data_IF_209022310947
#
_entry.id   IF_209022310947
#
_cell.length_a   1.000
_cell.length_b   1.000
_cell.length_c   1.000
_cell.angle_alpha   90.00
_cell.angle_beta   90.00
_cell.angle_gamma   90.00
#
_symmetry.space_group_name_H-M   'P 1'
#
loop_
_entity.id
_entity.type
_entity.pdbx_description
1 polymer ?
#
# COMPACT_ATOMS: atom_id res chain seq x y z
N UNK A 1 7.64 20.74 -9.55
CA UNK A 1 6.50 19.71 -9.52
C UNK A 1 6.85 18.74 -11.17
N UNK A 2 7.50 17.77 -10.74
CA UNK A 2 7.62 17.24 -12.24
C UNK A 2 6.19 16.84 -12.78
N UNK A 3 6.06 17.07 -13.98
CA UNK A 3 4.98 16.65 -14.56
C UNK A 3 4.81 14.97 -15.23
N UNK A 4 3.87 14.61 -14.45
CA UNK A 4 3.48 12.99 -14.41
C UNK A 4 3.44 13.11 -15.86
N UNK A 5 2.97 12.22 -17.01
CA UNK A 5 2.34 11.34 -17.79
C UNK A 5 1.15 11.66 -18.24
N UNK A 6 1.03 12.51 -19.40
CA UNK A 6 -0.05 12.96 -19.26
C UNK A 6 -2.02 11.87 -19.39
N UNK A 7 -2.65 12.40 -18.92
CA UNK A 7 -3.88 11.30 -18.15
C UNK A 7 -5.25 11.59 -19.44
N UNK A 8 -5.87 11.40 -19.63
CA UNK A 8 -6.44 10.96 -21.10
C UNK A 8 -7.88 9.77 -20.47
N UNK A 9 -9.16 10.57 -20.54
CA UNK A 9 -10.07 8.91 -20.53
C UNK A 9 -10.12 8.44 -21.56
N UNK A 10 -10.22 6.82 -21.24
CA UNK A 10 -11.13 5.36 -22.23
C UNK A 10 -11.84 6.59 -22.60
N UNK A 11 -12.88 6.15 -23.88
CA UNK A 11 -13.59 6.31 -24.50
C UNK A 11 -15.11 5.60 -24.24
N UNK A 12 -15.36 5.09 -23.21
CA UNK A 12 -16.26 4.53 -23.14
C UNK A 12 -17.13 4.85 -21.11
N UNK A 13 -17.70 3.97 -20.99
CA UNK A 13 -18.55 4.37 -19.40
C UNK A 13 -17.72 3.54 -18.47
N UNK A 14 -16.62 2.97 -18.24
CA UNK A 14 -16.00 1.98 -17.90
C UNK A 14 -15.65 2.73 -16.74
N UNK A 15 -14.69 4.08 -16.99
CA UNK A 15 -14.03 5.08 -15.99
C UNK A 15 -12.41 4.89 -15.86
N UNK A 16 -12.25 4.18 -16.78
CA UNK A 16 -10.84 4.29 -16.77
C UNK A 16 -10.09 5.46 -17.50
N UNK A 17 -8.71 5.37 -17.01
CA UNK A 17 -8.22 6.33 -18.00
C UNK A 17 -6.95 6.19 -18.27
N UNK A 18 -6.32 6.49 -19.56
CA UNK A 18 -4.83 6.53 -19.87
C UNK A 18 -3.95 7.00 -19.34
N UNK A 19 -3.09 7.04 -18.84
CA UNK A 19 -1.77 7.59 -18.38
C UNK A 19 -0.47 7.18 -19.36
N UNK A 20 -0.35 8.44 -20.08
CA UNK A 20 0.51 8.51 -21.30
C UNK A 20 -0.12 8.51 -22.55
N UNK A 21 0.45 7.76 -23.28
CA UNK A 21 -0.29 7.40 -24.40
C UNK A 21 -0.64 6.04 -25.07
N UNK A 22 -2.05 5.79 -25.57
CA UNK A 22 -2.77 4.30 -25.89
C UNK A 22 -2.26 3.55 -26.13
N UNK A 23 -1.77 4.33 -28.01
CA UNK A 23 -1.46 3.35 -28.80
C UNK A 23 -2.62 2.88 -29.73
N UNK A 24 -3.19 2.79 -29.06
CA UNK A 24 -4.93 1.93 -29.98
C UNK A 24 -5.07 0.62 -29.01
N UNK A 25 -4.64 0.59 -28.02
CA UNK A 25 -4.64 -0.87 -26.99
C UNK A 25 -5.10 -0.63 -26.05
N UNK A 26 -5.07 -1.48 -25.01
CA UNK A 26 -5.90 -1.93 -23.80
C UNK A 26 -7.32 -1.24 -24.00
N UNK A 27 -8.66 -1.84 -25.21
CA UNK A 27 -9.60 -1.95 -25.07
C UNK A 27 -10.31 -2.50 -24.60
N UNK A 28 -10.16 -3.76 -23.93
CA UNK A 28 -10.78 -4.79 -23.01
C UNK A 28 -10.66 -4.59 -21.94
N UNK A 29 -9.94 -3.36 -21.06
CA UNK A 29 -9.82 -3.43 -19.78
C UNK A 29 -11.31 -2.65 -19.65
N UNK A 30 -12.40 -3.10 -18.25
CA UNK A 30 -13.18 -2.59 -17.78
C UNK A 30 -14.15 -3.15 -18.53
N UNK A 31 -14.18 -3.91 -19.63
CA UNK A 31 -15.22 -4.45 -20.53
C UNK A 31 -15.41 -5.79 -20.66
N UNK A 32 -14.22 -6.36 -20.46
CA UNK A 32 -14.10 -8.22 -20.41
C UNK A 32 -13.71 -8.28 -19.25
N UNK A 33 -12.89 -7.56 -18.24
CA UNK A 33 -12.33 -8.20 -17.43
C UNK A 33 -12.94 -8.66 -15.78
N UNK A 34 -14.34 -8.62 -15.80
CA UNK A 34 -15.41 -8.77 -14.82
C UNK A 34 -14.53 -9.60 -14.25
N UNK A 35 -14.14 -11.28 -14.44
CA UNK A 35 -13.72 -12.14 -13.43
C UNK A 35 -12.04 -11.77 -12.75
N UNK A 36 -11.36 -10.76 -13.33
CA UNK A 36 -10.26 -10.37 -12.50
C UNK A 36 -11.27 -8.92 -11.62
N UNK A 37 -11.90 -7.73 -12.19
CA UNK A 37 -12.13 -7.09 -11.47
C UNK A 37 -13.04 -6.78 -10.01
N UNK A 38 -14.00 -8.34 -10.33
CA UNK A 38 -14.62 -8.22 -9.17
C UNK A 38 -14.39 -9.01 -8.24
N UNK A 39 -13.14 -9.09 -8.30
CA UNK A 39 -12.37 -9.61 -6.57
C UNK A 39 -11.78 -8.51 -6.09
N UNK A 40 -11.92 -8.27 -5.03
CA UNK A 40 -11.81 -7.54 -4.41
C UNK A 40 -9.89 -7.18 -3.79
N UNK A 41 -9.62 -8.64 -3.39
CA UNK A 41 -7.98 -8.89 -3.22
C UNK A 41 -7.13 -8.87 -4.59
N UNK A 42 -7.81 -8.20 -6.21
CA UNK A 42 -6.64 -7.90 -6.79
C UNK A 42 -6.61 -6.24 -6.90
N UNK A 43 -5.19 -6.05 -6.69
CA UNK A 43 -5.11 -4.65 -6.57
C UNK A 43 -4.53 -4.28 -8.49
N UNK A 44 -4.85 -5.21 -9.42
CA UNK A 44 -4.21 -4.55 -10.63
C UNK A 44 -4.01 -5.96 -11.43
N UNK A 45 -3.75 -5.88 -12.67
CA UNK A 45 -3.22 -7.06 -13.43
C UNK A 45 -2.94 -6.65 -14.68
N UNK A 46 -1.70 -7.00 -15.65
CA UNK A 46 -1.05 -6.82 -16.64
C UNK A 46 -1.22 -8.15 -17.59
N UNK A 47 -1.52 -7.41 -19.23
CA UNK A 47 -1.25 -8.83 -20.17
C UNK A 47 -0.70 -7.95 -21.26
N UNK A 48 -0.45 -9.05 -22.34
CA UNK A 48 0.08 -8.34 -23.39
C UNK A 48 -1.20 -8.10 -24.66
N UNK A 49 -0.42 -7.55 -25.86
CA UNK A 49 -1.72 -7.32 -26.70
C UNK A 49 -1.24 -6.34 -28.10
N UNK A 50 -1.64 -7.24 -29.39
CA UNK A 50 -0.83 -6.97 -30.18
C UNK A 50 -1.98 -5.51 -30.74
N UNK A 51 -0.54 -4.53 -31.15
CA UNK A 51 -1.04 -3.06 -31.46
C UNK A 51 -0.15 -2.51 -32.81
N UNK A 52 -0.24 -1.40 -32.75
CA UNK A 52 0.32 -0.76 -33.91
C UNK A 52 0.94 0.57 -33.49
N UNK A 53 2.27 1.06 -33.37
CA UNK A 53 2.94 1.78 -32.43
C UNK A 53 2.50 2.90 -34.02
N UNK A 54 1.80 4.06 -33.66
CA UNK A 54 1.65 4.92 -34.88
C UNK A 54 2.58 5.99 -34.86
N UNK A 55 3.36 6.14 -35.59
CA UNK A 55 3.50 7.62 -36.28
C UNK A 55 3.39 8.78 -36.94
N UNK A 56 2.99 9.90 -36.67
CA UNK A 56 2.51 10.64 -37.41
C UNK A 56 3.69 11.77 -37.84
N UNK A 57 3.72 11.95 -38.99
CA UNK A 57 4.71 13.13 -39.08
C UNK A 57 3.61 14.24 -40.44
N UNK A 58 3.09 15.56 -39.95
CA UNK A 58 2.78 16.24 -40.45
C UNK A 58 3.78 17.29 -41.28
N UNK A 59 3.46 18.13 -42.14
CA UNK A 59 4.21 19.11 -43.08
C UNK A 59 3.36 20.10 -43.91
N UNK A 60 3.53 20.74 -44.07
CA UNK A 60 2.59 22.14 -44.82
C UNK A 60 3.76 21.46 -46.75
N UNK A 61 2.34 20.99 -47.76
CA UNK A 61 3.08 20.96 -48.99
C UNK A 61 2.05 22.03 -50.04
N UNK A 62 2.67 22.77 -50.27
CA UNK A 62 2.03 24.10 -51.12
C UNK A 62 1.97 23.69 -52.31
N UNK A 63 2.36 22.51 -52.62
CA UNK A 63 2.31 21.94 -54.01
C UNK A 63 1.09 20.88 -53.94
N UNK A 64 0.26 19.98 -52.87
CA UNK A 64 -0.74 19.53 -52.73
C UNK A 64 -1.67 19.82 -53.98
N UNK A 65 -2.04 18.76 -54.43
CA UNK A 65 -3.36 18.75 -55.52
C UNK A 65 -4.81 19.19 -54.79
N UNK A 66 -5.11 18.50 -53.13
CA UNK A 66 -6.68 18.57 -52.67
C UNK A 66 -6.40 19.62 -52.15
N UNK A 67 -7.33 20.63 -52.71
CA UNK A 67 -7.82 22.21 -52.57
C UNK A 67 -9.43 21.90 -52.24
N UNK A 68 -10.10 22.94 -51.52
CA UNK A 68 -11.20 23.54 -51.43
C UNK A 68 -11.98 24.19 -52.41
N UNK A 69 -13.00 24.03 -53.42
CA UNK A 69 -13.44 24.72 -54.36
C UNK A 69 -14.92 24.32 -54.20
N UNK A 70 -15.61 25.75 -54.90
CA UNK A 70 -16.88 25.65 -54.57
C UNK A 70 -17.50 26.73 -54.56
N UNK A 71 -18.86 27.36 -54.36
CA UNK A 71 -19.81 26.33 -54.27
C UNK A 71 -20.18 25.64 -55.52
N UNK A 72 -20.62 24.35 -55.02
CA UNK A 72 -21.14 23.61 -56.00
C UNK A 72 -22.68 23.53 -56.40
N UNK A 73 -23.23 23.57 -55.13
CA UNK A 73 -24.61 23.77 -54.82
C UNK A 73 -24.76 24.73 -53.72
N UNK A 74 -25.97 25.11 -53.29
CA UNK A 74 -26.56 26.22 -52.21
C UNK A 74 -25.68 25.71 -51.01
N UNK A 75 -24.96 26.19 -50.27
CA UNK A 75 -24.15 25.87 -49.23
C UNK A 75 -23.17 24.97 -49.26
N UNK A 76 -22.80 23.85 -50.87
CA UNK A 76 -22.20 22.70 -50.64
C UNK A 76 -20.70 23.24 -51.24
N UNK A 77 -20.20 22.77 -50.33
CA UNK A 77 -18.44 23.14 -51.07
C UNK A 77 -17.85 21.45 -51.15
N UNK A 78 -16.81 21.98 -52.09
CA UNK A 78 -16.30 20.41 -52.97
C UNK A 78 -14.63 20.38 -52.35
N UNK A 79 -14.27 19.46 -51.32
CA UNK A 79 -12.57 19.69 -51.39
C UNK A 79 -12.14 18.21 -52.83
N UNK A 80 -11.78 18.44 -53.15
CA UNK A 80 -10.93 17.45 -54.12
C UNK A 80 -9.72 17.28 -54.31
N UNK A 81 -8.72 16.44 -54.61
CA UNK A 81 -7.75 16.58 -55.82
C UNK A 81 -7.26 15.15 -55.09
N UNK A 82 -5.81 14.99 -56.00
CA UNK A 82 -4.71 13.63 -55.83
C UNK A 82 -4.24 14.16 -54.58
N UNK A 83 -3.95 12.99 -53.74
CA UNK A 83 -2.87 12.94 -52.56
C UNK A 83 -1.62 11.83 -53.13
N UNK A 84 -0.57 11.90 -52.35
CA UNK A 84 0.69 11.21 -52.85
C UNK A 84 0.51 9.76 -52.44
N UNK A 85 -0.23 9.02 -52.35
CA UNK A 85 -0.63 7.59 -52.58
C UNK A 85 -2.21 7.02 -53.57
N UNK A 86 -2.06 8.16 -53.80
CA UNK A 86 -4.06 8.27 -54.38
C UNK A 86 -3.75 7.41 -55.62
N UNK A 87 -4.23 6.11 -56.37
CA UNK A 87 -4.05 5.66 -57.29
C UNK A 87 -5.06 5.47 -58.44
N UNK A 88 -6.26 5.20 -57.81
CA UNK A 88 -7.20 5.09 -58.64
C UNK A 88 -8.15 6.65 -58.93
N UNK A 89 -8.01 7.54 -58.71
CA UNK A 89 -8.50 8.79 -59.22
C UNK A 89 -7.93 9.30 -57.96
N UNK A 90 -8.75 10.94 -57.75
CA UNK A 90 -8.82 12.19 -57.07
C UNK A 90 -9.80 11.93 -55.93
N UNK A 91 -9.30 12.12 -54.78
CA UNK A 91 -10.05 11.80 -53.54
C UNK A 91 -11.09 12.83 -53.40
N UNK A 92 -12.38 12.89 -53.49
CA UNK A 92 -13.39 13.80 -53.32
C UNK A 92 -14.66 13.59 -52.31
N UNK A 93 -15.03 15.13 -51.68
CA UNK A 93 -15.92 14.66 -50.53
C UNK A 93 -16.40 16.27 -50.46
N UNK A 94 -17.78 16.42 -49.63
CA UNK A 94 -18.85 17.25 -49.86
C UNK A 94 -19.14 17.98 -48.25
N UNK A 95 -18.53 19.18 -48.61
CA UNK A 95 -18.93 19.58 -46.85
C UNK A 95 -20.16 20.86 -46.95
N UNK A 96 -20.93 20.81 -45.67
CA UNK A 96 -22.01 21.84 -45.64
C UNK A 96 -21.45 23.20 -45.11
N UNK A 97 -21.19 24.18 -45.75
CA UNK A 97 -21.07 25.46 -45.19
C UNK A 97 -21.80 26.94 -45.66
N UNK A 98 -22.55 27.30 -44.72
CA UNK A 98 -23.06 28.97 -45.02
C UNK A 98 -22.19 29.55 -45.88
N UNK A 99 -21.09 29.51 -45.57
CA UNK A 99 -19.67 30.04 -46.28
C UNK A 99 -18.38 28.76 -46.81
N UNK A 100 -17.22 29.15 -47.49
CA UNK A 100 -16.12 28.31 -47.46
C UNK A 100 -15.53 28.49 -46.63
N UNK A 101 -15.46 29.24 -45.61
CA UNK A 101 -14.33 29.95 -45.16
C UNK A 101 -14.20 29.20 -43.72
N UNK A 102 -15.24 28.86 -43.21
CA UNK A 102 -15.24 28.05 -41.70
C UNK A 102 -14.77 26.35 -42.12
N UNK A 103 -14.35 25.48 -43.23
CA UNK A 103 -14.91 24.83 -43.38
C UNK A 103 -13.44 24.06 -43.35
N UNK A 104 -13.05 23.29 -42.51
CA UNK A 104 -11.73 22.31 -42.87
C UNK A 104 -12.06 20.71 -43.59
N UNK A 105 -11.71 20.65 -44.88
CA UNK A 105 -11.77 19.74 -45.14
C UNK A 105 -10.63 18.73 -44.94
N UNK A 106 -10.83 17.58 -44.59
CA UNK A 106 -9.73 16.29 -44.91
C UNK A 106 -9.91 15.72 -45.70
N UNK A 107 -9.24 14.88 -46.75
CA UNK A 107 -9.04 14.12 -47.88
C UNK A 107 -7.76 12.77 -47.32
N UNK A 108 -8.27 11.44 -47.33
CA UNK A 108 -7.27 10.35 -47.35
C UNK A 108 -7.66 9.56 -48.39
N UNK A 109 -6.40 8.84 -49.12
CA UNK A 109 -6.30 8.00 -50.04
C UNK A 109 -7.19 6.70 -49.64
N UNK A 110 -7.84 6.48 -50.71
CA UNK A 110 -8.25 5.15 -51.31
C UNK A 110 -7.12 4.51 -51.78
N UNK A 111 -5.86 3.66 -51.16
CA UNK A 111 -5.22 2.93 -51.72
C UNK A 111 -5.09 1.60 -51.31
N UNK A 112 -4.82 0.37 -52.16
CA UNK A 112 -4.68 -0.76 -51.66
C UNK A 112 -2.97 -1.22 -51.68
N UNK A 113 -2.64 -0.56 -52.32
CA UNK A 113 -0.88 -0.60 -53.11
C UNK A 113 -0.19 0.13 -51.96
N UNK A 114 -0.40 1.39 -51.61
CA UNK A 114 0.57 1.76 -50.94
C UNK A 114 0.26 1.53 -49.35
N UNK A 115 1.89 1.43 -48.68
CA UNK A 115 2.29 0.49 -47.39
C UNK A 115 2.01 2.26 -46.71
N UNK A 116 2.05 3.47 -47.37
CA UNK A 116 2.49 4.66 -46.23
C UNK A 116 0.72 5.42 -46.66
N UNK A 117 -0.03 5.80 -45.69
CA UNK A 117 -1.39 6.53 -45.30
C UNK A 117 -0.71 8.09 -45.60
N UNK A 118 -1.50 8.58 -46.35
CA UNK A 118 -1.47 10.01 -46.31
C UNK A 118 -2.92 10.57 -46.30
N UNK A 119 -2.88 12.00 -45.12
CA UNK A 119 -3.82 12.34 -44.94
C UNK A 119 -3.70 13.88 -45.42
N UNK A 120 -4.73 14.82 -46.08
CA UNK A 120 -4.58 16.07 -46.53
C UNK A 120 -5.70 17.09 -46.13
N UNK A 121 -4.88 18.23 -45.35
CA UNK A 121 -5.88 19.01 -44.86
C UNK A 121 -6.33 20.50 -46.50
N UNK A 122 -7.52 20.57 -46.40
CA UNK A 122 -7.75 21.59 -47.13
C UNK A 122 -8.59 22.40 -46.54
N UNK A 123 -8.36 23.92 -46.26
CA UNK A 123 -9.00 24.73 -45.21
C UNK A 123 -9.01 26.03 -45.43
N UNK A 124 -11.00 26.65 -45.39
CA UNK A 124 -10.91 28.17 -45.85
C UNK A 124 -10.35 29.41 -44.79
N UNK A 125 -11.00 30.22 -45.15
CA UNK A 125 -9.77 31.38 -44.64
C UNK A 125 -9.96 31.28 -42.80
N UNK A 126 -11.19 31.09 -42.42
CA UNK A 126 -10.99 31.32 -41.06
C UNK A 126 -9.68 30.29 -40.08
N UNK A 127 -9.73 29.42 -40.90
CA UNK A 127 -8.76 28.17 -40.53
C UNK A 127 -7.29 28.17 -41.23
N UNK A 128 -7.05 29.41 -41.99
CA UNK A 128 -6.33 28.73 -43.46
C UNK A 128 -4.58 28.81 -43.00
N UNK A 129 -4.32 28.60 -41.44
CA UNK A 129 -3.27 27.81 -40.60
C UNK A 129 -3.56 26.82 -40.54
N UNK A 130 -4.07 25.46 -41.27
CA UNK A 130 -4.06 24.44 -41.19
C UNK A 130 -3.89 23.97 -42.89
N UNK A 131 -4.17 25.09 -43.66
CA UNK A 131 -4.66 24.85 -45.29
C UNK A 131 -3.18 24.28 -45.86
N UNK A 132 -3.44 23.23 -46.96
CA UNK A 132 -1.92 22.68 -47.20
C UNK A 132 -1.20 21.90 -46.71
N UNK A 133 -1.88 21.48 -45.20
CA UNK A 133 -0.84 20.75 -45.03
C UNK A 133 -1.29 19.06 -45.11
N UNK A 134 -0.38 18.48 -44.81
CA UNK A 134 -0.24 16.97 -45.19
C UNK A 134 0.62 15.89 -44.17
N UNK A 135 -0.26 14.87 -43.92
CA UNK A 135 0.07 14.08 -42.49
C UNK A 135 0.75 12.87 -43.19
N UNK A 136 1.41 12.18 -42.65
CA UNK A 136 1.54 10.63 -43.39
C UNK A 136 1.82 9.87 -41.88
N UNK A 137 0.97 8.44 -41.90
CA UNK A 137 1.05 7.74 -40.91
C UNK A 137 1.93 6.51 -41.08
N UNK A 138 2.79 5.90 -40.24
CA UNK A 138 3.79 5.13 -40.48
C UNK A 138 2.92 4.24 -38.86
N UNK A 139 2.80 3.22 -39.37
CA UNK A 139 1.97 1.75 -38.47
C UNK A 139 2.95 1.07 -38.34
N UNK A 140 3.61 0.59 -37.40
CA UNK A 140 4.88 -0.19 -37.06
C UNK A 140 4.09 -1.57 -35.85
N UNK A 141 3.69 -2.72 -36.52
CA UNK A 141 3.15 -3.71 -35.64
C UNK A 141 4.23 -4.18 -34.47
N UNK A 142 3.57 -4.24 -33.29
CA UNK A 142 4.40 -4.21 -32.12
C UNK A 142 3.48 -4.83 -30.75
N UNK A 143 4.19 -5.79 -29.96
CA UNK A 143 4.01 -5.91 -28.65
C UNK A 143 3.62 -5.13 -27.72
N UNK A 144 2.63 -4.76 -27.14
CA UNK A 144 2.60 -3.79 -25.78
C UNK A 144 2.24 -4.39 -24.60
N UNK A 145 2.72 -4.33 -23.72
CA UNK A 145 2.39 -4.66 -22.15
C UNK A 145 1.10 -3.62 -21.37
N UNK A 146 0.33 -3.99 -21.74
CA UNK A 146 -0.77 -3.16 -20.78
C UNK A 146 -0.74 -3.34 -19.43
N UNK A 147 -0.74 -2.69 -18.38
CA UNK A 147 -0.40 -2.11 -16.91
C UNK A 147 -1.73 -1.61 -16.45
N UNK A 148 -2.67 -2.13 -15.73
CA UNK A 148 -3.84 -1.81 -15.65
C UNK A 148 -3.98 -1.59 -13.70
N UNK A 149 -4.02 -1.01 -13.33
CA UNK A 149 -4.77 -0.28 -11.62
C UNK A 149 -5.65 -0.39 -11.58
N UNK A 150 -6.49 -1.22 -10.79
CA UNK A 150 -7.76 -1.20 -10.82
C UNK A 150 -8.07 -0.48 -10.05
N UNK A 151 -7.71 0.10 -8.49
CA UNK A 151 -7.63 1.24 -8.13
C UNK A 151 -7.33 2.36 -7.88
N UNK A 152 -7.02 2.43 -9.05
CA UNK A 152 -7.10 3.86 -9.22
C UNK A 152 -7.49 4.23 -10.74
N UNK A 153 -7.99 3.21 -11.49
CA UNK A 153 -9.11 3.05 -12.88
C UNK A 153 -7.57 3.69 -13.93
N UNK A 154 -6.58 3.30 -13.84
CA UNK A 154 -5.40 3.47 -14.47
C UNK A 154 -4.73 2.72 -15.83
N UNK A 155 -4.61 2.94 -16.99
CA UNK A 155 -4.22 1.60 -17.93
C UNK A 155 -2.65 2.42 -17.85
N UNK A 156 -2.05 1.79 -18.23
CA UNK A 156 -0.25 2.48 -19.01
C UNK A 156 -0.19 1.37 -19.82
N UNK A 157 0.87 1.71 -21.05
CA UNK A 157 0.63 0.98 -21.93
C UNK A 157 2.10 1.18 -22.43
N UNK A 158 2.94 -0.03 -22.41
CA UNK A 158 4.50 0.10 -22.93
C UNK A 158 4.39 -0.55 -24.04
N UNK A 159 5.33 -0.22 -25.30
CA UNK A 159 5.85 -1.33 -26.21
C UNK A 159 6.87 -1.99 -25.62
N UNK A 160 7.01 -3.46 -25.91
CA UNK A 160 8.07 -4.56 -25.64
C UNK A 160 8.67 -4.39 -27.49
N UNK A 161 8.13 -5.24 -27.82
CA UNK A 161 8.89 -5.81 -29.11
C UNK A 161 7.81 -5.75 -30.77
N UNK A 162 8.70 -5.55 -31.69
CA UNK A 162 8.36 -5.58 -32.79
C UNK A 162 7.84 -6.83 -32.75
N UNK A 163 6.57 -6.93 -33.81
CA UNK A 163 6.00 -8.02 -34.04
C UNK A 163 5.89 -8.08 -35.83
N UNK A 164 5.59 -9.67 -36.14
CA UNK A 164 5.30 -9.56 -37.78
C UNK A 164 3.74 -8.92 -38.02
N UNK A 165 3.69 -8.11 -39.31
CA UNK A 165 2.43 -7.95 -39.39
C UNK A 165 1.14 -8.59 -38.98
N UNK A 166 0.23 -8.52 -38.02
CA UNK A 166 -0.84 -9.54 -38.07
C UNK A 166 -2.25 -8.80 -38.69
N UNK A 167 -2.04 -7.34 -40.08
CA UNK A 167 -3.04 -7.25 -40.75
C UNK A 167 -1.99 -7.05 -41.69
N UNK A 168 -1.21 -8.02 -42.52
CA UNK A 168 -0.64 -7.27 -44.06
C UNK A 168 -1.21 -6.73 -45.08
N UNK A 169 -3.03 -7.06 -44.76
CA UNK A 169 -4.07 -6.53 -46.21
C UNK A 169 -4.56 -4.80 -45.84
N UNK A 170 -3.81 -4.34 -44.46
CA UNK A 170 -3.71 -3.31 -44.30
C UNK A 170 -5.69 -2.72 -43.86
N UNK A 171 -6.41 -3.27 -44.18
CA UNK A 171 -8.00 -2.83 -43.38
C UNK A 171 -7.77 -2.26 -42.41
N UNK A 172 -7.30 -2.62 -41.18
CA UNK A 172 -7.71 -1.77 -40.23
C UNK A 172 -6.84 -0.52 -40.26
N UNK A 173 -5.84 -0.59 -40.42
CA UNK A 173 -5.30 0.79 -40.86
C UNK A 173 -5.55 1.72 -42.14
N UNK A 174 -6.20 0.75 -43.02
CA UNK A 174 -7.09 1.92 -43.89
C UNK A 174 -8.25 2.47 -43.60
N UNK A 175 -9.05 1.60 -42.76
CA UNK A 175 -10.02 1.84 -41.99
C UNK A 175 -10.04 2.82 -40.89
N UNK A 176 -8.68 2.83 -40.27
CA UNK A 176 -8.62 4.04 -39.56
C UNK A 176 -8.45 5.30 -39.51
N UNK A 177 -7.40 5.56 -41.11
CA UNK A 177 -7.04 6.59 -41.24
C UNK A 177 -8.16 7.44 -42.19
N UNK A 178 -9.44 6.23 -42.71
CA UNK A 178 -10.53 6.56 -43.57
C UNK A 178 -11.34 7.90 -42.45
N UNK A 179 -11.88 7.14 -41.07
CA UNK A 179 -12.49 8.04 -40.07
C UNK A 179 -11.83 9.43 -40.25
N UNK A 180 -10.80 10.05 -40.45
CA UNK A 180 -10.69 11.14 -40.10
C UNK A 180 -11.64 12.18 -41.41
N UNK A 181 -11.60 11.56 -42.78
CA UNK A 181 -12.21 12.08 -43.67
C UNK A 181 -13.57 12.46 -43.29
N UNK A 182 -14.31 11.10 -42.63
CA UNK A 182 -15.48 11.22 -42.19
C UNK A 182 -16.23 11.81 -41.05
N UNK A 183 -15.34 11.88 -40.34
CA UNK A 183 -14.99 13.01 -39.10
C UNK A 183 -15.19 14.08 -39.18
N UNK A 184 -14.63 15.09 -40.24
CA UNK A 184 -14.22 16.40 -41.25
C UNK A 184 -15.68 16.82 -41.69
N UNK A 185 -16.16 15.46 -42.46
CA UNK A 185 -17.74 15.57 -42.81
C UNK A 185 -18.15 15.75 -42.33
N UNK A 186 -19.16 15.28 -40.93
CA UNK A 186 -19.77 15.09 -40.05
C UNK A 186 -19.95 15.60 -38.79
N UNK A 187 -18.94 16.65 -38.70
CA UNK A 187 -18.16 17.50 -37.36
C UNK A 187 -18.18 19.01 -38.58
N UNK A 188 -18.33 19.22 -39.58
CA UNK A 188 -18.49 20.71 -40.08
C UNK A 188 -20.17 20.84 -40.01
N UNK A 189 -20.14 22.12 -39.33
CA UNK A 189 -21.64 22.52 -39.29
C UNK A 189 -21.35 24.08 -40.60
N UNK A 190 -22.55 24.81 -40.67
CA UNK A 190 -22.55 25.91 -41.32
C UNK A 190 -21.84 27.20 -41.23
N UNK A 191 -21.26 27.24 -40.06
CA UNK A 191 -20.60 28.67 -39.63
C UNK A 191 -19.37 27.74 -38.67
N UNK A 192 -19.13 27.14 -38.18
CA UNK A 192 -17.95 26.37 -37.87
C UNK A 192 -17.21 25.03 -37.95
N UNK A 193 -16.13 24.71 -38.25
CA UNK A 193 -15.92 23.34 -38.06
C UNK A 193 -15.70 22.86 -36.63
N UNK A 194 -16.10 21.89 -36.60
CA UNK A 194 -15.60 21.62 -34.56
C UNK A 194 -14.37 20.57 -34.93
N UNK A 195 -14.10 20.52 -35.94
CA UNK A 195 -12.56 19.68 -35.94
C UNK A 195 -11.71 20.76 -36.15
N UNK A 196 -11.66 22.15 -36.79
CA UNK A 196 -10.90 23.09 -36.78
C UNK A 196 -10.86 23.65 -35.70
N UNK A 197 -11.74 23.40 -34.96
CA UNK A 197 -11.78 24.16 -33.21
C UNK A 197 -11.08 23.23 -32.83
N UNK A 198 -11.05 21.80 -32.61
CA UNK A 198 -10.23 21.22 -31.66
C UNK A 198 -8.76 21.07 -32.26
N UNK A 199 -8.29 21.32 -33.43
CA UNK A 199 -6.73 21.43 -33.83
C UNK A 199 -6.46 22.67 -33.24
N UNK A 200 -7.67 23.78 -33.66
CA UNK A 200 -6.93 25.32 -32.92
C UNK A 200 -6.45 25.02 -31.40
N UNK A 201 -6.97 24.31 -30.35
CA UNK A 201 -7.26 23.97 -29.15
C UNK A 201 -5.52 23.14 -28.73
N UNK A 202 -5.45 22.45 -29.84
CA UNK A 202 -4.48 21.16 -29.49
C UNK A 202 -2.94 22.12 -29.69
N UNK A 203 -3.37 22.90 -30.69
CA UNK A 203 -2.08 24.22 -31.29
C UNK A 203 -1.90 25.28 -30.03
N UNK A 204 -2.97 25.37 -29.67
CA UNK A 204 -2.56 26.33 -28.01
C UNK A 204 -2.47 25.73 -26.98
N UNK A 205 -2.54 24.56 -26.70
CA UNK A 205 -2.31 24.17 -25.68
C UNK A 205 -0.58 23.26 -25.81
N UNK A 206 -0.45 23.52 -26.95
CA UNK A 206 1.14 22.93 -27.55
C UNK A 206 1.99 24.28 -26.89
N UNK A 207 1.75 25.02 -27.77
CA UNK A 207 2.09 26.57 -27.62
C UNK A 207 2.40 27.35 -26.22
N UNK A 208 1.07 26.62 -25.35
CA UNK A 208 1.32 27.04 -23.73
C UNK A 208 2.20 25.85 -22.67
N UNK A 209 2.23 24.91 -23.52
CA UNK A 209 3.23 24.31 -23.15
C UNK A 209 4.47 24.09 -22.95
N UNK A 210 4.64 24.40 -24.22
CA UNK A 210 6.11 24.38 -24.84
C UNK A 210 6.70 25.83 -24.17
N UNK A 211 5.72 27.05 -24.06
CA UNK A 211 6.46 28.18 -23.29
C UNK A 211 6.69 27.91 -21.69
N UNK A 212 6.29 27.09 -21.13
CA UNK A 212 6.41 26.46 -20.10
C UNK A 212 7.86 25.86 -19.59
N UNK A 213 8.26 25.13 -20.70
CA UNK A 213 9.33 24.35 -21.10
C UNK A 213 10.54 24.69 -21.70
N UNK A 214 10.87 25.53 -22.76
CA UNK A 214 12.02 26.30 -23.31
C UNK A 214 11.57 27.47 -23.59
N UNK A 215 12.72 28.72 -23.71
CA UNK A 215 12.71 30.25 -24.18
C UNK A 215 12.77 30.21 -25.36
N UNK A 216 13.36 28.76 -26.09
CA UNK A 216 13.81 29.00 -27.53
C UNK A 216 12.49 29.66 -28.48
N UNK A 217 12.70 30.60 -28.94
CA UNK A 217 11.69 31.25 -29.68
C UNK A 217 11.64 29.92 -30.87
N UNK A 218 9.90 29.51 -31.55
CA UNK A 218 9.32 28.85 -32.31
C UNK A 218 8.81 29.87 -33.32
N UNK A 219 8.53 29.31 -34.47
CA UNK A 219 7.62 29.85 -35.52
C UNK A 219 5.98 29.26 -35.47
N UNK A 220 5.38 30.18 -35.92
CA UNK A 220 4.11 29.63 -35.68
C UNK A 220 4.01 28.50 -36.32
N UNK A 221 4.18 28.39 -37.73
CA UNK A 221 4.20 26.86 -38.53
C UNK A 221 4.63 25.79 -37.95
N UNK A 222 5.87 25.84 -37.22
CA UNK A 222 6.53 24.80 -36.14
C UNK A 222 5.55 24.71 -35.33
N UNK A 223 4.63 25.49 -34.33
CA UNK A 223 3.69 25.17 -33.10
C UNK A 223 2.48 24.79 -33.93
N UNK A 224 1.84 24.89 -35.45
CA UNK A 224 0.72 24.36 -35.53
C UNK A 224 0.95 23.23 -36.11
N UNK A 225 2.10 22.75 -36.85
CA UNK A 225 2.45 21.55 -37.41
C UNK A 225 2.41 20.37 -36.11
N UNK A 226 3.52 21.05 -35.21
CA UNK A 226 3.58 20.03 -33.91
C UNK A 226 2.05 20.14 -33.21
N UNK A 227 1.37 20.67 -32.99
CA UNK A 227 0.33 21.11 -32.36
C UNK A 227 -1.09 20.07 -33.14
N UNK A 228 -1.11 20.08 -34.81
CA UNK A 228 -1.74 19.04 -35.41
C UNK A 228 -1.38 17.34 -35.33
N UNK A 229 -0.03 17.23 -34.77
CA UNK A 229 0.55 16.06 -34.82
C UNK A 229 0.17 15.41 -34.11
N UNK A 230 0.40 15.85 -33.01
CA UNK A 230 0.34 15.42 -31.38
C UNK A 230 -1.89 15.02 -31.49
N UNK A 231 -2.07 16.26 -32.18
CA UNK A 231 -4.19 15.70 -32.51
C UNK A 231 -4.24 14.55 -33.13
N UNK A 232 -4.05 14.34 -33.90
CA UNK A 232 -4.34 13.35 -35.09
C UNK A 232 -3.36 12.20 -34.60
N UNK A 233 -2.65 12.27 -33.55
CA UNK A 233 -1.28 11.10 -33.07
C UNK A 233 -2.46 10.57 -32.23
N UNK A 234 -2.87 11.11 -31.16
CA UNK A 234 -4.18 10.75 -29.87
C UNK A 234 -5.28 10.58 -30.51
N UNK A 235 -6.05 11.27 -31.66
CA UNK A 235 -6.99 10.62 -32.31
C UNK A 235 -6.74 9.17 -32.81
N UNK A 236 -5.99 8.93 -33.43
CA UNK A 236 -6.07 7.52 -34.65
C UNK A 236 -5.89 6.41 -33.54
N UNK A 237 -4.98 6.89 -32.08
CA UNK A 237 -4.75 5.92 -31.21
C UNK A 237 -6.73 5.57 -30.34
N UNK A 238 -7.48 6.94 -30.45
CA UNK A 238 -8.61 6.57 -29.47
C UNK A 238 -9.65 6.33 -30.85
N UNK A 239 -9.21 6.01 -31.75
CA UNK A 239 -10.01 5.59 -33.33
C UNK A 239 -9.83 3.99 -33.11
N UNK A 240 -8.32 3.58 -32.79
CA UNK A 240 -8.20 1.94 -32.68
C UNK A 240 -8.71 1.41 -31.50
N UNK A 241 -8.90 2.07 -30.09
CA UNK A 241 -9.41 1.75 -29.13
C UNK A 241 -10.94 1.73 -29.12
N UNK A 242 -11.56 2.27 -30.41
CA UNK A 242 -13.17 2.41 -30.34
C UNK A 242 -13.41 1.81 -30.85
N UNK A 243 -12.52 0.99 -32.04
CA UNK A 243 -13.21 0.30 -33.31
C UNK A 243 -12.74 -1.31 -32.57
N UNK A 244 -11.59 -1.26 -31.77
CA UNK A 244 -11.40 -2.58 -30.62
C UNK A 244 -12.98 -2.57 -29.62
N UNK A 245 -12.59 -1.68 -28.76
CA UNK A 245 -13.76 -1.51 -27.99
C UNK A 245 -15.49 -2.01 -29.03
N UNK A 246 -15.53 -1.97 -29.85
CA UNK A 246 -16.72 -2.17 -30.35
C UNK A 246 -17.12 -3.29 -31.07
N UNK A 247 -15.58 -4.01 -31.22
CA UNK A 247 -15.44 -5.35 -31.58
C UNK A 247 -15.80 -6.47 -30.20
N UNK A 248 -15.31 -6.06 -29.43
CA UNK A 248 -15.53 -6.83 -28.59
C UNK A 248 -17.08 -6.19 -27.66
N UNK A 249 -17.69 -5.42 -27.84
CA UNK A 249 -18.85 -5.56 -27.02
C UNK A 249 -19.86 -5.60 -27.81
N UNK A 250 -20.09 -4.90 -29.34
CA UNK A 250 -21.21 -5.01 -30.63
C UNK A 250 -20.70 -6.57 -30.81
N UNK A 251 -19.40 -6.83 -31.80
CA UNK A 251 -19.38 -7.60 -32.18
C UNK A 251 -19.02 -9.09 -31.48
N UNK A 252 -18.65 -9.62 -30.47
CA UNK A 252 -18.62 -10.24 -29.31
C UNK A 252 -17.32 -11.11 -30.03
N UNK A 253 -16.58 -10.62 -30.55
CA UNK A 253 -15.38 -10.79 -31.24
C UNK A 253 -14.21 -10.82 -30.43
N UNK A 254 -13.25 -11.81 -29.58
CA UNK A 254 -12.60 -11.79 -28.94
C UNK A 254 -11.70 -12.51 -28.25
N UNK A 255 -10.20 -12.54 -28.15
CA UNK A 255 -9.57 -14.07 -27.94
C UNK A 255 -9.31 -14.02 -26.81
N UNK A 256 -8.87 -14.75 -25.57
CA UNK A 256 -8.77 -14.96 -24.58
C UNK A 256 -7.15 -15.28 -24.39
N UNK A 257 -6.81 -14.28 -23.87
CA UNK A 257 -5.21 -13.80 -22.94
C UNK A 257 -5.04 -14.20 -21.87
N UNK A 258 -3.54 -14.90 -21.00
CA UNK A 258 -2.96 -15.26 -20.30
C UNK A 258 -2.88 -13.72 -19.55
N UNK A 259 -3.31 -13.31 -18.39
CA UNK A 259 -3.56 -11.92 -17.51
C UNK A 259 -2.95 -12.43 -16.72
N UNK A 260 -1.62 -11.41 -16.03
CA UNK A 260 -1.15 -11.81 -14.66
C UNK A 260 -1.76 -10.77 -13.65
N UNK A 261 -2.09 -11.37 -12.47
CA UNK A 261 -2.74 -10.50 -11.53
C UNK A 261 -2.03 -10.84 -10.13
N UNK A 262 -2.28 -9.10 -10.42
CA UNK A 262 -1.22 -8.48 -8.62
C UNK A 262 -2.35 -8.63 -7.54
N UNK A 263 -2.22 -9.12 -6.27
CA UNK A 263 -3.23 -8.81 -5.47
C UNK A 263 -2.33 -8.23 -4.03
N UNK A 264 -3.47 -7.42 -3.57
CA UNK A 264 -3.11 -6.98 -2.21
C UNK A 264 -2.50 -8.22 -0.83
N UNK A 265 -1.14 -8.16 -1.14
CA UNK A 265 -0.65 -8.64 0.08
C UNK A 265 -0.16 -8.26 1.78
N UNK A 266 -0.67 -8.34 2.67
CA UNK A 266 -0.20 -7.47 3.84
C UNK A 266 0.57 -8.21 4.50
N UNK A 267 1.78 -7.87 4.55
CA UNK A 267 2.82 -8.19 4.84
C UNK A 267 2.62 -7.81 6.68
N UNK A 268 2.29 -8.42 7.70
CA UNK A 268 2.53 -8.27 9.20
C UNK A 268 4.18 -8.60 9.49
N UNK A 269 4.73 -6.90 10.06
CA UNK A 269 5.84 -7.27 10.83
C UNK A 269 6.95 -7.07 9.93
N UNK A 270 7.94 -6.46 10.77
CA UNK A 270 9.62 -6.29 10.18
C UNK A 270 10.10 -7.74 9.81
N UNK A 271 10.62 -8.20 9.18
CA UNK A 271 11.47 -9.63 9.06
C UNK A 271 12.40 -9.33 10.45
N UNK A 272 13.19 -8.12 10.31
CA UNK A 272 14.18 -8.23 11.54
C UNK A 272 13.45 -8.25 12.85
N UNK A 273 12.56 -7.70 13.11
CA UNK A 273 11.78 -7.79 14.53
C UNK A 273 11.20 -8.87 14.51
N UNK A 274 10.62 -9.87 13.71
CA UNK A 274 10.01 -11.27 13.78
C UNK A 274 11.32 -12.30 14.50
N UNK A 275 12.51 -12.22 13.26
CA UNK A 275 13.79 -12.86 13.75
C UNK A 275 14.59 -12.18 15.08
N UNK A 276 14.25 -11.20 15.92
CA UNK A 276 15.01 -10.70 16.86
C UNK A 276 14.15 -11.35 18.28
N UNK A 277 12.78 -11.49 18.21
CA UNK A 277 11.65 -12.02 18.65
C UNK A 277 11.99 -13.19 18.98
N UNK A 278 11.62 -14.20 17.69
CA UNK A 278 11.95 -15.29 18.09
C UNK A 278 13.69 -15.79 18.28
N UNK A 279 14.70 -15.04 18.01
CA UNK A 279 15.62 -15.69 18.68
C UNK A 279 15.83 -15.72 20.33
N UNK A 280 15.35 -14.34 20.83
CA UNK A 280 14.96 -14.05 22.01
C UNK A 280 14.63 -14.89 22.68
N UNK A 281 13.18 -15.32 22.33
CA UNK A 281 12.17 -16.78 22.58
C UNK A 281 12.96 -17.69 22.75
N UNK A 282 13.89 -18.22 21.68
CA UNK A 282 14.65 -19.21 21.62
C UNK A 282 15.87 -19.73 22.68
N UNK A 283 16.50 -18.35 22.81
CA UNK A 283 17.57 -18.18 24.06
C UNK A 283 16.76 -18.28 25.18
N UNK A 284 15.71 -17.66 25.36
CA UNK A 284 15.13 -18.00 26.77
C UNK A 284 14.71 -19.82 27.38
N UNK A 285 14.45 -20.17 26.34
CA UNK A 285 14.07 -21.64 26.29
C UNK A 285 15.50 -22.24 25.98
N UNK A 286 16.21 -21.86 25.56
CA UNK A 286 17.77 -22.44 25.68
C UNK A 286 18.43 -22.17 27.39
N UNK A 287 18.23 -20.86 27.93
CA UNK A 287 18.38 -20.77 29.15
C UNK A 287 17.20 -21.25 30.23
N UNK A 288 16.59 -21.62 30.25
CA UNK A 288 15.58 -22.57 30.66
C UNK A 288 16.13 -24.21 30.55
N UNK A 289 16.07 -24.75 29.79
CA UNK A 289 16.80 -25.76 29.44
C UNK A 289 17.82 -26.16 29.78
N UNK A 290 19.03 -25.68 30.00
CA UNK A 290 20.51 -25.39 30.51
C UNK A 290 20.13 -25.34 31.83
N UNK A 291 19.39 -24.41 32.51
CA UNK A 291 19.41 -24.61 33.94
C UNK A 291 18.39 -25.48 34.70
N UNK A 292 17.43 -26.08 33.53
CA UNK A 292 16.74 -27.68 33.89
C UNK A 292 17.77 -28.94 34.01
N UNK A 293 18.84 -28.75 32.96
CA UNK A 293 19.75 -29.71 32.63
C UNK A 293 20.66 -29.79 34.27
N UNK A 294 21.26 -28.18 34.50
CA UNK A 294 21.96 -28.03 35.24
C UNK A 294 21.77 -28.57 36.97
N UNK A 295 20.33 -28.57 36.92
CA UNK A 295 19.78 -28.76 38.06
C UNK A 295 18.96 -30.19 38.39
N UNK A 296 19.69 -31.30 36.86
CA UNK A 296 19.01 -32.65 36.98
C UNK A 296 17.43 -32.80 36.86
N UNK A 297 17.10 -31.64 36.24
CA UNK A 297 15.28 -31.88 36.25
C UNK A 297 14.81 -30.81 37.11
N UNK A 298 15.31 -30.10 38.29
CA UNK A 298 15.25 -29.64 39.62
C UNK A 298 14.84 -30.53 40.65
N UNK A 299 15.45 -31.69 40.72
CA UNK A 299 15.14 -32.75 41.35
C UNK A 299 16.10 -32.50 42.57
N UNK A 300 17.22 -31.64 42.61
CA UNK A 300 17.41 -31.00 43.71
C UNK A 300 17.03 -29.81 44.31
N UNK A 301 16.21 -29.29 43.99
CA UNK A 301 15.48 -28.00 44.85
C UNK A 301 14.68 -28.72 45.49
N UNK A 302 15.27 -28.20 46.89
CA UNK A 302 14.34 -28.33 48.21
C UNK A 302 12.68 -27.54 48.12
N UNK A 303 12.05 -28.63 48.55
CA UNK A 303 10.66 -27.65 48.68
C UNK A 303 11.03 -26.48 48.88
N UNK A 304 10.37 -25.44 48.36
CA UNK A 304 10.39 -23.66 47.95
C UNK A 304 8.54 -23.51 48.53
N UNK A 305 8.11 -23.32 49.70
CA UNK A 305 7.13 -22.76 50.19
C UNK A 305 7.16 -21.23 50.66
N UNK A 306 6.31 -20.71 49.29
CA UNK A 306 6.01 -19.07 49.66
C UNK A 306 5.56 -18.66 50.45
N UNK A 307 4.56 -19.58 51.27
CA UNK A 307 4.40 -18.94 52.53
C UNK A 307 4.85 -19.30 54.05
N UNK A 308 6.20 -19.76 53.89
CA UNK A 308 7.15 -19.83 54.35
C UNK A 308 8.07 -18.91 54.81
N UNK A 309 7.79 -17.87 55.49
CA UNK A 309 9.11 -17.06 55.78
C UNK A 309 10.71 -17.02 55.82
N UNK A 310 10.59 -18.66 56.54
CA UNK A 310 11.94 -18.96 56.34
C UNK A 310 12.55 -19.25 54.99
N UNK A 311 11.73 -19.70 54.01
CA UNK A 311 12.25 -20.45 52.83
C UNK A 311 12.94 -19.20 51.96
N UNK A 312 11.73 -17.86 51.88
CA UNK A 312 11.68 -16.36 51.21
C UNK A 312 13.27 -15.51 52.04
N UNK A 313 13.50 -16.06 53.38
CA UNK A 313 15.32 -15.84 53.68
C UNK A 313 16.32 -16.45 53.10
N UNK A 314 15.85 -17.63 52.78
CA UNK A 314 17.13 -18.49 52.49
C UNK A 314 17.98 -17.96 50.67
N UNK A 315 16.05 -18.05 50.48
CA UNK A 315 16.42 -17.85 48.88
C UNK A 315 16.88 -15.99 48.52
N UNK A 316 16.29 -15.42 49.59
CA UNK A 316 17.01 -13.77 49.26
C UNK A 316 18.43 -13.74 49.94
N UNK A 317 19.02 -14.68 50.80
CA UNK A 317 20.54 -14.62 50.89
C UNK A 317 21.04 -15.07 50.22
N UNK A 318 21.02 -16.63 49.80
CA UNK A 318 21.69 -17.11 48.44
C UNK A 318 21.86 -16.13 47.33
N UNK A 319 21.48 -14.86 47.24
CA UNK A 319 22.18 -13.68 46.76
C UNK A 319 23.02 -13.48 46.91
N UNK A 320 23.57 -13.23 48.51
CA UNK A 320 24.74 -12.79 48.85
C UNK A 320 25.72 -13.34 49.52
N UNK A 321 26.70 -13.35 49.07
CA UNK A 321 28.01 -13.96 49.65
C UNK A 321 28.10 -14.20 50.67
N UNK A 322 27.53 -13.46 52.18
CA UNK A 322 28.20 -13.09 53.50
C UNK A 322 27.43 -14.02 54.41
N UNK A 323 26.12 -14.28 53.88
CA UNK A 323 24.90 -15.23 54.66
C UNK A 323 24.63 -16.24 54.30
N UNK A 324 25.21 -16.85 52.85
CA UNK A 324 25.27 -18.14 52.14
C UNK A 324 26.13 -18.97 53.33
N UNK A 325 27.71 -18.20 53.66
CA UNK A 325 28.60 -18.83 54.36
C UNK A 325 28.40 -19.13 55.79
N UNK A 326 27.54 -18.17 56.32
CA UNK A 326 26.96 -18.29 57.29
C UNK A 326 25.95 -19.22 57.93
N UNK A 327 25.42 -19.56 56.68
CA UNK A 327 24.08 -20.73 56.94
C UNK A 327 24.46 -22.13 56.39
N UNK A 328 25.73 -22.21 55.53
CA UNK A 328 26.73 -23.62 55.08
C UNK A 328 27.52 -23.72 56.71
N UNK A 329 28.07 -22.74 57.48
CA UNK A 329 28.83 -22.84 58.65
C UNK A 329 27.62 -23.43 60.18
N UNK A 330 26.61 -23.09 59.85
CA UNK A 330 25.86 -23.59 60.70
C UNK A 330 25.23 -25.28 61.16
N UNK A 331 24.99 -25.26 59.17
CA UNK A 331 24.73 -27.14 58.88
C UNK A 331 25.53 -27.44 59.00
N UNK A 332 27.11 -27.12 58.84
CA UNK A 332 28.16 -28.72 58.85
C UNK A 332 28.14 -28.71 60.36
N UNK A 333 28.05 -28.09 61.45
CA UNK A 333 28.27 -28.05 63.06
C UNK A 333 27.06 -28.77 63.91
N UNK A 334 26.29 -28.53 62.81
CA UNK A 334 25.30 -29.18 63.91
C UNK A 334 25.25 -30.90 63.63
N UNK A 335 26.00 -32.03 63.29
CA UNK A 335 25.31 -33.34 63.13
C UNK A 335 25.61 -34.08 64.47
N UNK A 336 25.76 -33.23 65.84
CA UNK A 336 26.23 -33.30 66.94
C UNK A 336 25.60 -32.78 67.85
N UNK A 337 24.10 -32.79 68.19
CA UNK A 337 22.92 -32.78 69.03
C UNK A 337 22.13 -31.86 69.06
N UNK A 338 20.86 -32.45 69.12
CA UNK A 338 19.32 -31.74 68.88
C UNK A 338 19.44 -31.19 70.52
N UNK A 339 19.13 -29.28 70.32
CA UNK A 339 19.01 -29.01 71.63
C UNK A 339 17.75 -29.16 71.26
N UNK A 340 16.55 -29.66 72.08
CA UNK A 340 14.73 -29.53 72.16
C UNK A 340 14.96 -28.41 72.60
N UNK A 341 14.40 -27.27 72.44
CA UNK A 341 13.60 -25.88 72.92
C UNK A 341 12.27 -25.69 71.91
N UNK A 342 11.36 -25.04 72.42
CA UNK A 342 9.75 -25.36 71.89
C UNK A 342 9.57 -24.24 70.98
N UNK A 343 8.73 -24.39 69.98
CA UNK A 343 8.05 -23.18 68.97
C UNK A 343 7.05 -23.99 68.98
N UNK A 344 5.88 -22.78 69.32
CA UNK A 344 4.53 -22.70 68.91
C UNK A 344 4.37 -22.34 67.38
N UNK A 345 4.08 -23.12 66.62
CA UNK A 345 3.56 -22.78 65.36
C UNK A 345 4.18 -22.87 64.43
N UNK A 346 5.00 -24.37 63.95
CA UNK A 346 5.28 -25.18 62.77
C UNK A 346 6.51 -26.24 63.14
N UNK A 347 5.29 -27.19 62.82
CA UNK A 347 6.29 -28.80 63.04
C UNK A 347 8.04 -28.22 62.02
N UNK A 348 9.16 -29.50 62.87
CA UNK A 348 10.27 -29.36 62.07
C UNK A 348 10.26 -30.36 60.78
N UNK A 349 10.11 -29.79 59.63
CA UNK A 349 10.72 -30.59 58.59
C UNK A 349 12.21 -30.83 58.33
N UNK A 350 12.29 -32.04 58.28
CA UNK A 350 14.02 -32.48 57.96
C UNK A 350 14.49 -31.96 56.87
N UNK A 351 15.16 -31.49 56.99
CA UNK A 351 16.15 -31.19 55.52
C UNK A 351 16.56 -30.02 55.50
N UNK A 352 16.63 -28.81 56.37
CA UNK A 352 16.65 -27.75 56.49
C UNK A 352 17.48 -27.13 57.48
N UNK A 353 18.29 -26.77 57.56
CA UNK A 353 19.23 -26.46 59.09
C UNK A 353 18.38 -25.53 59.26
N UNK A 354 19.00 -25.77 61.17
CA UNK A 354 17.59 -24.81 62.20
C UNK A 354 18.62 -23.52 62.09
N UNK A 355 18.32 -22.74 61.96
CA UNK A 355 18.62 -21.02 61.47
C UNK A 355 18.14 -20.44 62.64
N UNK A 356 19.04 -20.21 63.57
CA UNK A 356 18.31 -19.27 64.76
C UNK A 356 18.41 -17.83 64.65
N UNK A 357 17.42 -17.15 64.38
CA UNK A 357 17.21 -15.84 64.30
C UNK A 357 16.56 -15.31 65.12
N UNK A 358 17.25 -14.31 65.84
CA UNK A 358 16.68 -13.56 66.54
C UNK A 358 16.41 -12.17 66.02
N UNK A 359 15.05 -11.96 66.52
CA UNK A 359 14.68 -10.32 66.11
C UNK A 359 15.03 -9.38 67.32
N UNK A 360 15.58 -8.51 66.88
CA UNK A 360 16.62 -7.66 68.18
C UNK A 360 15.64 -5.88 67.38
N UNK A 361 14.65 -5.82 68.57
CA UNK A 361 14.13 -3.89 68.34
C UNK A 361 15.85 -3.04 68.33
N UNK A 362 16.07 -1.84 67.75
CA UNK A 362 17.32 -0.64 68.31
C UNK A 362 16.05 0.32 68.87
N UNK A 363 16.74 1.28 69.48
CA UNK A 363 15.75 2.16 70.10
C UNK A 363 15.00 3.18 69.77
N UNK A 364 15.32 3.09 67.96
CA UNK A 364 14.53 4.01 67.44
C UNK A 364 13.12 3.02 66.47
N UNK A 365 12.93 1.58 67.01
CA UNK A 365 11.69 1.27 66.50
C UNK A 365 12.14 0.34 65.41
N UNK A 366 13.27 0.24 64.92
CA UNK A 366 13.17 -1.04 64.22
C UNK A 366 13.50 -2.24 64.59
N UNK A 367 13.11 -3.09 63.60
CA UNK A 367 13.54 -4.75 63.91
C UNK A 367 14.47 -5.02 63.26
N UNK A 368 15.50 -5.33 63.61
CA UNK A 368 17.18 -6.04 63.08
C UNK A 368 16.61 -7.77 63.32
N UNK A 369 17.23 -7.87 62.11
CA UNK A 369 17.05 -9.80 62.34
C UNK A 369 18.36 -9.92 62.47
N UNK A 370 19.48 -10.45 63.91
CA UNK A 370 20.32 -11.18 63.72
C UNK A 370 20.73 -12.37 64.05
N UNK A 371 21.23 -12.92 63.03
CA UNK A 371 21.51 -14.61 63.03
C UNK A 371 22.43 -15.38 64.49
N UNK A 372 21.63 -15.97 65.53
CA UNK A 372 22.51 -15.88 66.93
C UNK A 372 23.67 -17.47 66.83
N UNK A 373 24.89 -16.69 67.23
CA UNK A 373 25.57 -17.53 67.22
C UNK A 373 26.09 -18.03 68.68
N UNK A 374 25.97 -19.61 68.81
CA UNK A 374 25.78 -20.02 70.02
C UNK A 374 26.80 -19.63 71.42
N UNK A 375 26.75 -18.92 71.79
CA UNK A 375 27.74 -18.87 73.37
C UNK A 375 26.89 -19.13 74.86
N UNK A 376 27.63 -20.06 75.27
CA UNK A 376 27.25 -20.52 76.65
C UNK A 376 27.63 -19.72 78.07
N UNK A 377 26.44 -19.18 78.99
CA UNK A 377 26.67 -19.22 80.28
C UNK A 377 25.63 -19.40 81.13
N UNK A 378 25.47 -19.14 82.46
CA UNK A 378 25.07 -18.85 83.64
C UNK A 378 23.50 -20.17 84.21
N UNK A 379 24.43 -20.94 84.83
CA UNK A 379 23.49 -21.79 85.77
C UNK A 379 23.06 -21.43 86.61
N UNK A 380 21.75 -21.27 87.17
CA UNK A 380 21.33 -21.24 88.40
C UNK A 380 20.06 -22.23 89.24
N UNK A 381 20.09 -22.73 90.21
CA UNK A 381 19.59 -23.83 90.48
C UNK A 381 18.11 -23.60 90.75
N UNK A 382 17.53 -24.50 90.82
CA UNK A 382 15.95 -24.72 90.72
C UNK A 382 15.27 -24.38 92.57
N UNK A 383 14.48 -23.98 92.42
CA UNK A 383 14.06 -23.59 93.58
C UNK A 383 12.66 -24.76 94.17
N UNK A 384 12.56 -25.22 95.14
CA UNK A 384 12.21 -26.55 95.63
C UNK A 384 10.83 -26.33 95.38
N UNK A 385 9.58 -27.09 95.32
CA UNK A 385 8.34 -27.06 95.06
C UNK A 385 7.37 -26.29 96.57
N UNK A 386 7.78 -26.19 97.30
CA UNK A 386 7.09 -25.88 98.85
C UNK A 386 7.20 -24.38 98.68
N UNK A 387 8.27 -23.86 97.96
CA UNK A 387 7.98 -21.95 98.07
C UNK A 387 7.21 -21.56 97.00
N UNK A 388 6.29 -22.08 96.14
CA UNK A 388 5.36 -22.24 94.75
C UNK A 388 4.53 -21.78 95.32
N UNK A 389 4.01 -22.30 96.59
CA UNK A 389 2.38 -22.22 97.17
C UNK A 389 2.10 -20.93 97.62
N UNK A 390 3.01 -20.32 98.17
CA UNK A 390 2.99 -19.47 98.82
C UNK A 390 2.47 -18.02 98.43
N UNK A 391 3.36 -17.88 97.45
CA UNK A 391 3.11 -16.75 96.21
C UNK A 391 1.89 -16.48 95.57
N UNK A 392 1.31 -18.17 94.93
CA UNK A 392 0.12 -18.06 94.45
C UNK A 392 -1.01 -17.57 95.16
N UNK A 393 -1.47 -17.04 96.10
CA UNK A 393 -2.53 -17.37 96.98
C UNK A 393 -2.65 -15.87 97.26
N UNK A 394 -1.96 -14.79 96.73
CA UNK A 394 -1.85 -13.48 97.76
C UNK A 394 -2.55 -12.53 96.34
N UNK A 395 -3.03 -13.19 95.07
CA UNK A 395 -3.39 -11.79 94.01
C UNK A 395 -4.82 -12.54 93.49
N UNK A 396 -5.59 -13.80 94.20
CA UNK A 396 -6.68 -13.83 93.56
C UNK A 396 -8.15 -13.46 94.21
N UNK A 397 -7.86 -12.04 94.97
CA UNK A 397 -9.21 -11.79 95.88
C UNK A 397 -8.42 -9.95 96.06
N UNK A 398 -9.11 -9.52 94.70
CA UNK A 398 -9.46 -8.11 95.23
C UNK A 398 -10.60 -7.63 93.60
N UNK A 399 -11.79 -7.47 93.78
CA UNK A 399 -12.55 -6.63 92.92
C UNK A 399 -13.01 -6.87 91.16
N UNK A 400 -14.13 -7.52 91.14
CA UNK A 400 -14.94 -6.77 90.14
C UNK A 400 -15.50 -5.53 90.43
N UNK A 401 -16.42 -5.37 89.41
CA UNK A 401 -17.43 -4.52 89.59
C UNK A 401 -16.33 -3.05 88.46
N UNK A 402 -17.03 -2.18 87.51
CA UNK A 402 -18.58 -2.21 87.03
C UNK A 402 -18.72 -1.87 85.41
N UNK A 403 -20.03 -1.99 84.82
CA UNK A 403 -20.10 -1.79 83.29
C UNK A 403 -20.27 -0.29 82.73
N UNK A 404 -20.14 -0.13 81.62
CA UNK A 404 -21.25 0.37 80.42
C UNK A 404 -20.68 0.89 79.13
N UNK A 405 -21.35 0.19 78.35
CA UNK A 405 -21.45 0.64 76.52
C UNK A 405 -22.34 2.59 76.94
N UNK A 406 -22.45 2.73 75.15
CA UNK A 406 -21.60 2.77 73.88
C UNK A 406 -21.81 4.09 73.49
N UNK A 407 -20.53 3.33 72.19
CA UNK A 407 -21.55 4.08 70.74
C UNK A 407 -20.46 4.97 70.09
N UNK A 408 -20.19 4.59 68.96
CA UNK A 408 -20.53 6.19 67.17
C UNK A 408 -19.21 6.83 67.10
N UNK A 409 -19.23 6.18 65.68
CA UNK A 409 -18.90 7.04 64.45
C UNK A 409 -17.93 6.19 63.67
N UNK A 410 -18.53 5.89 62.01
CA UNK A 410 -18.57 6.45 60.93
C UNK A 410 -17.48 7.17 60.40
N UNK A 411 -17.16 7.26 59.20
CA UNK A 411 -16.47 7.22 57.90
C UNK A 411 -15.69 6.39 57.02
N UNK A 412 -16.71 5.41 56.22
CA UNK A 412 -17.26 6.28 54.92
C UNK A 412 -15.61 6.76 53.63
N UNK A 413 -15.12 5.25 52.73
CA UNK A 413 -15.31 6.28 52.06
C UNK A 413 -14.89 4.93 51.06
N UNK A 414 -15.59 4.63 49.65
CA UNK A 414 -14.78 3.39 48.71
C UNK A 414 -14.04 4.13 47.87
N UNK A 415 -13.02 3.87 47.24
CA UNK A 415 -12.65 3.56 46.10
C UNK A 415 -13.13 3.02 44.52
N UNK A 416 -13.74 4.40 44.25
CA UNK A 416 -14.24 4.02 42.58
C UNK A 416 -12.93 3.47 41.23
N UNK A 417 -13.19 2.73 40.45
CA UNK A 417 -12.80 1.92 39.28
C UNK A 417 -12.79 3.20 38.10
N UNK A 418 -11.86 3.36 37.15
CA UNK A 418 -11.68 3.84 36.06
C UNK A 418 -11.14 3.36 34.60
N UNK A 419 -11.55 2.31 34.26
CA UNK A 419 -11.05 2.03 32.21
C UNK A 419 -11.71 2.43 31.64
N UNK A 420 -10.97 2.97 30.78
CA UNK A 420 -11.91 3.91 29.50
C UNK A 420 -10.75 3.37 28.29
N UNK A 421 -11.22 2.72 27.71
CA UNK A 421 -10.69 2.96 25.98
C UNK A 421 -11.87 4.11 25.55
N UNK A 422 -11.10 4.44 24.14
CA UNK A 422 -11.83 4.98 23.16
C UNK A 422 -11.00 4.61 21.79
N UNK A 423 -12.37 3.62 20.97
CA UNK A 423 -12.10 3.93 19.69
C UNK A 423 -13.02 5.28 18.93
N UNK A 424 -12.07 5.89 18.33
CA UNK A 424 -13.16 6.42 16.88
C UNK A 424 -12.13 6.48 15.92
#
# INVERSE_FOLDING_TARGET
MGKGPHVHRKLDNTGYSYSGRSFGVGASVGLMDQGISSNSQVAGYTFQEEGYLTNVTCTYNTTSNFVLSGPVNEWIYAASGNLPDSVDGEEYSNYIGHDGKAIVAIGVAFSERSPRRFLSIAAGEAYGFLNNTQCEFGFEPMLFNVTVDIGSLNITVKAVEPLQDFNPQRNITRTAVRQFELMSNDMTNLYVSLLGEAFNSSIAAYKMSRASMSRDPFTEEEATIAGLTNSITAMIDDIFISYASAQLMVGRLFTQQPARTMVYALQFGQPGYIYAVFTLNLIIIFAVLGEATRTYGWADLGRFNYLDPRDLIIAASRGGAEIAQAADDIMEKQDRRSLKHVWLLSDPDEGNGSLVVNMKGDEEGHVKIEVARANRSGVRAPLTPSQIDIEMKSEFYAEEEEGRFPSSRDSDSPLKVGILGVKY
#
